data_IF_240643565125
#
_entry.id   IF_240643565125
#
_cell.length_a   1.000
_cell.length_b   1.000
_cell.length_c   1.000
_cell.angle_alpha   90.00
_cell.angle_beta   90.00
_cell.angle_gamma   90.00
#
_symmetry.space_group_name_H-M   'P 1'
#
loop_
_entity.id
_entity.type
_entity.pdbx_description
1 polymer ?
#
# COMPACT_ATOMS: atom_id res chain seq x y z
N UNK A 1 15.69 -6.69 -14.44
CA UNK A 1 13.73 -7.36 -14.24
C UNK A 1 13.87 -9.09 -13.80
N UNK A 2 14.14 -10.00 -14.87
CA UNK A 2 14.40 -11.22 -14.19
C UNK A 2 14.04 -11.65 -12.35
N UNK A 3 15.70 -11.13 -11.88
CA UNK A 3 15.70 -11.54 -10.41
C UNK A 3 14.70 -10.90 -9.07
N UNK A 4 13.55 -9.78 -9.78
CA UNK A 4 12.64 -9.28 -9.24
C UNK A 4 11.13 -10.50 -9.17
N UNK A 5 11.73 -11.28 -10.36
CA UNK A 5 10.19 -12.79 -10.40
C UNK A 5 10.54 -13.66 -9.84
N UNK A 6 12.05 -13.83 -9.74
CA UNK A 6 12.05 -15.24 -8.92
C UNK A 6 12.07 -15.36 -7.67
N UNK A 7 12.34 -14.55 -6.88
CA UNK A 7 11.79 -14.12 -5.39
C UNK A 7 10.17 -13.87 -4.99
N UNK A 8 9.30 -13.37 -5.99
CA UNK A 8 7.61 -13.45 -6.55
C UNK A 8 7.45 -14.78 -5.73
N UNK A 9 7.45 -15.76 -6.23
CA UNK A 9 6.98 -16.65 -6.41
C UNK A 9 7.23 -18.08 -5.22
N UNK A 10 8.10 -17.93 -4.60
CA UNK A 10 8.98 -19.07 -3.42
C UNK A 10 7.72 -19.95 -3.19
N UNK A 11 6.43 -19.15 -2.46
CA UNK A 11 5.11 -20.22 -1.98
C UNK A 11 4.55 -20.89 -3.05
N UNK A 12 4.48 -19.93 -4.43
CA UNK A 12 3.60 -20.98 -5.37
C UNK A 12 4.77 -21.57 -5.96
N UNK A 13 5.56 -21.67 -6.13
CA UNK A 13 6.95 -22.79 -6.01
C UNK A 13 7.20 -24.28 -5.30
N UNK A 14 6.38 -23.77 -4.14
CA UNK A 14 6.29 -24.93 -3.17
C UNK A 14 5.31 -25.53 -3.53
N UNK A 15 3.83 -25.03 -3.61
CA UNK A 15 2.80 -25.21 -4.07
C UNK A 15 2.34 -26.61 -5.29
N UNK A 16 3.00 -25.51 -6.03
CA UNK A 16 3.41 -26.55 -7.37
C UNK A 16 4.42 -27.29 -7.54
N UNK A 17 5.64 -27.17 -6.67
CA UNK A 17 6.33 -28.27 -6.68
C UNK A 17 5.83 -29.94 -6.21
N UNK A 18 4.45 -29.40 -5.07
CA UNK A 18 4.26 -30.61 -4.36
C UNK A 18 2.94 -31.20 -5.92
N UNK A 19 2.06 -30.76 -6.49
CA UNK A 19 1.04 -30.48 -7.37
C UNK A 19 2.10 -31.72 -8.58
N UNK A 20 3.31 -30.72 -8.79
CA UNK A 20 4.38 -31.70 -10.36
C UNK A 20 5.14 -32.98 -9.61
N UNK A 21 5.16 -32.59 -8.32
CA UNK A 21 5.51 -34.69 -7.66
C UNK A 21 4.25 -35.48 -7.77
N UNK A 22 3.34 -35.07 -7.17
CA UNK A 22 1.92 -35.70 -7.77
C UNK A 22 1.60 -36.19 -9.16
N UNK A 23 1.64 -35.21 -10.09
CA UNK A 23 1.22 -35.28 -11.40
C UNK A 23 2.51 -36.35 -12.05
N UNK A 24 3.74 -36.25 -11.72
CA UNK A 24 4.39 -36.87 -12.03
C UNK A 24 4.41 -38.60 -11.63
N UNK A 25 4.47 -38.76 -10.09
CA UNK A 25 4.05 -39.95 -9.92
C UNK A 25 3.18 -40.62 -10.36
N UNK A 26 1.70 -39.99 -10.44
CA UNK A 26 1.01 -40.38 -11.14
C UNK A 26 0.78 -40.97 -12.73
N UNK A 27 1.35 -39.95 -13.64
CA UNK A 27 2.06 -40.14 -14.97
C UNK A 27 3.30 -41.52 -14.75
N UNK A 28 4.17 -41.53 -14.02
CA UNK A 28 4.68 -42.91 -13.78
C UNK A 28 3.95 -44.00 -13.74
N UNK A 29 3.01 -43.81 -12.76
CA UNK A 29 2.17 -45.29 -12.47
C UNK A 29 1.10 -45.63 -13.50
N UNK A 30 0.53 -44.47 -13.99
CA UNK A 30 -0.64 -44.29 -15.08
C UNK A 30 -0.39 -44.42 -16.48
N UNK A 31 0.52 -43.68 -17.10
CA UNK A 31 1.15 -43.63 -17.80
C UNK A 31 1.39 -44.85 -19.28
N UNK A 32 2.17 -46.18 -18.52
CA UNK A 32 1.79 -47.00 -19.17
C UNK A 32 0.52 -47.72 -19.59
N UNK A 33 -0.55 -47.82 -18.98
CA UNK A 33 -1.92 -47.92 -19.33
C UNK A 33 -2.60 -47.37 -20.26
N UNK A 34 -2.05 -45.81 -20.79
CA UNK A 34 -2.61 -45.19 -21.83
C UNK A 34 -2.08 -44.92 -22.69
N UNK A 35 -0.75 -45.99 -23.11
CA UNK A 35 -0.14 -46.05 -24.08
C UNK A 35 0.74 -44.99 -24.23
N UNK A 36 1.76 -44.12 -23.23
CA UNK A 36 1.85 -43.13 -23.76
C UNK A 36 3.74 -44.18 -23.64
N UNK A 37 4.44 -45.02 -24.95
CA UNK A 37 5.47 -45.43 -24.39
C UNK A 37 6.64 -45.16 -24.29
N UNK A 38 6.85 -43.49 -24.62
CA UNK A 38 8.40 -43.17 -24.45
C UNK A 38 8.24 -41.95 -23.66
N UNK A 39 9.52 -42.12 -22.48
CA UNK A 39 9.47 -41.49 -21.76
C UNK A 39 9.85 -39.91 -22.03
N UNK A 40 10.64 -39.55 -23.09
CA UNK A 40 10.39 -38.11 -23.52
C UNK A 40 8.42 -37.62 -23.55
N UNK A 41 7.68 -37.86 -23.85
CA UNK A 41 7.02 -37.72 -23.76
C UNK A 41 5.63 -37.74 -22.77
N UNK A 42 6.40 -38.22 -22.02
CA UNK A 42 5.60 -37.89 -20.71
C UNK A 42 6.18 -36.80 -20.14
N UNK A 43 7.64 -36.29 -20.39
CA UNK A 43 8.09 -35.20 -19.86
C UNK A 43 7.56 -33.77 -20.19
N UNK A 44 7.64 -34.24 -21.62
CA UNK A 44 6.68 -32.36 -22.38
C UNK A 44 5.33 -32.59 -22.03
N UNK A 45 4.39 -33.68 -21.61
CA UNK A 45 3.24 -33.63 -21.33
C UNK A 45 3.24 -32.59 -19.74
N UNK A 46 4.08 -33.12 -18.63
CA UNK A 46 3.99 -32.60 -17.14
C UNK A 46 4.47 -31.29 -17.63
N UNK A 47 5.56 -31.01 -18.28
CA UNK A 47 6.04 -29.57 -18.18
C UNK A 47 4.73 -28.56 -18.24
N UNK A 48 4.35 -29.10 -19.72
CA UNK A 48 2.72 -28.17 -20.27
C UNK A 48 1.90 -28.39 -19.33
N UNK A 49 1.81 -29.17 -18.35
CA UNK A 49 0.45 -29.45 -17.66
C UNK A 49 1.06 -28.34 -16.41
N UNK A 50 2.50 -28.28 -15.99
CA UNK A 50 3.11 -27.42 -14.86
C UNK A 50 2.89 -26.10 -15.17
N UNK A 51 3.38 -25.31 -16.74
CA UNK A 51 2.93 -24.36 -16.92
C UNK A 51 1.37 -23.65 -17.11
N UNK A 52 0.57 -24.59 -17.68
CA UNK A 52 -0.67 -24.54 -17.78
C UNK A 52 -0.98 -23.73 -16.36
N UNK A 53 -0.49 -25.03 -15.22
CA UNK A 53 -1.56 -24.57 -13.95
C UNK A 53 -0.89 -23.33 -13.24
N UNK A 54 0.38 -23.22 -13.56
CA UNK A 54 0.70 -21.89 -13.28
C UNK A 54 0.40 -20.94 -13.73
N UNK A 55 -0.07 -20.49 -14.95
CA UNK A 55 -0.67 -19.40 -15.90
C UNK A 55 -2.68 -19.59 -15.26
N UNK A 56 -2.64 -20.75 -14.80
CA UNK A 56 -4.33 -20.44 -14.05
C UNK A 56 -4.33 -20.18 -12.83
N UNK A 57 -3.39 -20.42 -12.02
CA UNK A 57 -3.29 -19.85 -10.85
C UNK A 57 -3.06 -18.49 -10.36
N UNK A 58 -2.29 -18.04 -11.52
CA UNK A 58 -1.98 -16.13 -11.84
C UNK A 58 -3.50 -16.02 -12.49
N UNK A 59 -3.97 -16.25 -13.28
CA UNK A 59 -5.43 -15.61 -14.07
C UNK A 59 -6.66 -15.71 -12.89
N UNK A 60 -6.70 -16.96 -12.00
CA UNK A 60 -7.62 -17.06 -10.94
C UNK A 60 -7.20 -16.03 -9.58
N UNK A 61 -6.13 -15.87 -9.47
CA UNK A 61 -5.66 -14.27 -8.01
C UNK A 61 -6.49 -13.38 -8.71
N UNK A 62 -6.10 -12.69 -10.34
CA UNK A 62 -5.87 -11.80 -10.73
C UNK A 62 -7.78 -11.54 -10.91
N UNK A 63 -8.49 -12.43 -11.43
CA UNK A 63 -9.66 -12.60 -11.63
C UNK A 63 -10.73 -12.73 -10.30
N UNK A 64 -10.39 -13.46 -9.52
CA UNK A 64 -10.79 -13.47 -7.76
C UNK A 64 -10.65 -11.98 -7.13
N UNK A 65 -9.42 -11.30 -7.97
CA UNK A 65 -9.24 -9.65 -6.83
C UNK A 65 -9.52 -8.74 -7.64
N UNK A 66 -9.89 -8.77 -9.15
CA UNK A 66 -10.73 -7.72 -9.74
C UNK A 66 -12.13 -8.12 -9.25
N UNK A 67 -12.74 -8.97 -9.13
CA UNK A 67 -14.17 -9.53 -8.57
C UNK A 67 -14.47 -8.73 -7.64
N UNK A 68 -13.59 -8.81 -6.44
CA UNK A 68 -13.69 -8.16 -5.05
C UNK A 68 -13.44 -6.64 -5.21
N UNK A 69 -12.80 -6.18 -6.21
CA UNK A 69 -12.81 -4.55 -6.18
C UNK A 69 -13.86 -4.58 -6.70
N UNK A 70 -14.68 -5.20 -7.98
CA UNK A 70 -16.05 -4.48 -8.69
C UNK A 70 -17.23 -4.80 -7.45
N UNK A 71 -17.15 -5.58 -6.70
CA UNK A 71 -18.22 -5.64 -5.59
C UNK A 71 -18.69 -4.95 -5.44
N UNK A 72 -16.98 -4.11 -4.54
CA UNK A 72 -16.82 -2.92 -3.42
C UNK A 72 -17.41 -1.92 -4.10
N UNK A 73 -16.84 -1.80 -5.44
CA UNK A 73 -17.17 -0.27 -6.10
C UNK A 73 -19.12 -0.07 -6.48
N UNK A 74 -19.62 -1.53 -6.67
CA UNK A 74 -20.41 -1.38 -7.01
C UNK A 74 -21.69 -1.24 -5.53
N UNK A 75 -20.80 -1.41 -4.08
CA UNK A 75 -21.85 -1.68 -2.65
C UNK A 75 -21.36 -0.27 -2.33
N UNK A 76 -20.42 0.21 -2.86
CA UNK A 76 -19.72 2.23 -2.73
C UNK A 76 -21.07 3.31 -3.54
N UNK A 77 -21.42 2.38 -4.50
CA UNK A 77 -22.63 2.98 -5.46
C UNK A 77 -24.12 2.91 -5.15
N UNK A 78 -24.38 2.20 -3.66
CA UNK A 78 -25.57 1.48 -3.11
C UNK A 78 -25.94 1.99 -2.05
N UNK A 79 -25.06 2.70 -1.15
CA UNK A 79 -25.49 3.24 0.08
C UNK A 79 -24.60 3.54 0.41
N UNK A 80 -25.29 5.51 1.18
CA UNK A 80 -24.90 5.98 2.16
C UNK A 80 -23.34 6.85 1.60
N UNK A 81 -23.73 8.16 0.46
CA UNK A 81 -22.25 8.81 0.30
C UNK A 81 -22.55 10.20 0.82
N UNK A 82 -22.63 10.26 2.01
CA UNK A 82 -22.14 11.18 3.36
C UNK A 82 -21.87 10.85 4.34
N UNK A 83 -21.21 9.83 5.09
CA UNK A 83 -20.61 9.22 5.87
C UNK A 83 -19.25 8.71 5.95
N UNK A 84 -18.65 8.29 4.87
CA UNK A 84 -17.96 7.57 4.20
C UNK A 84 -17.23 7.22 2.76
N UNK A 85 -16.39 8.46 2.87
CA UNK A 85 -15.42 8.19 1.66
C UNK A 85 -14.01 7.68 2.00
N UNK A 86 -13.41 7.39 3.23
CA UNK A 86 -12.39 6.56 3.94
C UNK A 86 -12.61 5.20 3.45
N UNK A 87 -13.31 4.36 3.06
CA UNK A 87 -13.21 3.36 3.14
C UNK A 87 -12.70 2.73 1.73
N UNK A 88 -12.82 3.57 0.74
CA UNK A 88 -13.15 2.82 -0.52
C UNK A 88 -11.80 3.01 -1.50
N UNK A 89 -11.18 4.13 -1.43
CA UNK A 89 -9.58 4.30 -1.98
C UNK A 89 -8.40 3.66 -0.94
N UNK A 90 -8.71 2.76 0.17
CA UNK A 90 -7.98 1.76 0.35
C UNK A 90 -7.60 0.74 -0.15
N UNK A 91 -8.67 0.25 -0.81
CA UNK A 91 -9.23 -0.83 -1.33
C UNK A 91 -8.14 -0.77 -2.29
N UNK A 92 -8.66 0.29 -3.18
CA UNK A 92 -7.79 0.42 -4.64
C UNK A 92 -6.24 0.81 -4.52
N UNK A 93 -5.77 1.27 -3.43
CA UNK A 93 -4.64 1.85 -3.01
C UNK A 93 -3.83 -0.03 -2.36
N UNK A 94 -4.65 -0.51 -1.89
CA UNK A 94 -4.26 -2.04 -1.55
C UNK A 94 -3.56 -2.82 -2.29
N UNK A 95 -4.51 -2.79 -3.92
CA UNK A 95 -4.51 -3.55 -5.18
C UNK A 95 -3.42 -3.10 -5.59
N UNK A 96 -3.08 -1.97 -5.91
CA UNK A 96 -2.12 -1.02 -6.47
C UNK A 96 -0.95 -1.27 -5.62
N UNK A 97 -0.47 -1.06 -4.39
CA UNK A 97 0.51 -1.62 -3.59
C UNK A 97 1.18 -2.86 -4.00
N UNK A 98 0.50 -3.46 -3.60
CA UNK A 98 0.43 -5.40 -4.30
C UNK A 98 0.95 -5.50 -5.30
N UNK A 99 0.39 -5.06 -6.80
CA UNK A 99 0.71 -5.38 -7.78
C UNK A 99 1.94 -4.96 -8.14
N UNK A 100 2.46 -3.49 -7.46
CA UNK A 100 3.19 -3.03 -8.17
C UNK A 100 4.80 -3.68 -7.25
N UNK A 101 4.72 -3.45 -6.07
CA UNK A 101 5.98 -4.27 -5.01
C UNK A 101 5.72 -5.65 -5.03
N UNK A 102 4.25 -6.41 -4.92
CA UNK A 102 4.35 -7.87 -4.69
C UNK A 102 3.93 -8.29 -3.08
N UNK A 103 3.86 -9.43 -2.90
CA UNK A 103 3.72 -9.78 -1.58
C UNK A 103 4.18 -9.19 -0.19
N UNK A 104 5.57 -8.94 -0.56
CA UNK A 104 6.08 -8.25 0.48
C UNK A 104 6.18 -6.46 0.46
N UNK A 105 5.35 -6.49 -0.19
CA UNK A 105 5.02 -4.85 0.12
C UNK A 105 5.04 -4.08 1.31
N UNK A 106 4.26 -4.63 2.49
CA UNK A 106 4.50 -4.08 3.48
C UNK A 106 5.81 -3.50 4.23
N UNK A 107 6.96 -4.74 3.97
CA UNK A 107 8.13 -4.21 3.63
C UNK A 107 9.20 -3.40 2.82
N UNK A 108 8.79 -3.10 1.89
CA UNK A 108 9.09 -2.37 0.62
C UNK A 108 9.19 -0.54 0.86
N UNK A 109 7.55 -0.55 1.31
CA UNK A 109 6.76 0.64 1.18
C UNK A 109 6.88 0.97 2.47
N UNK A 110 7.28 2.36 2.55
CA UNK A 110 7.04 3.49 3.43
C UNK A 110 5.76 4.02 3.65
N UNK A 111 4.59 4.21 4.86
CA UNK A 111 3.53 4.93 4.83
C UNK A 111 3.52 5.76 5.42
N UNK A 112 3.58 7.29 5.18
CA UNK A 112 3.88 8.31 5.66
C UNK A 112 2.07 9.00 5.62
N UNK A 113 1.64 9.86 6.75
CA UNK A 113 0.39 10.77 6.11
C UNK A 113 0.44 11.98 6.80
N UNK A 114 0.24 12.48 5.78
CA UNK A 114 0.40 14.23 5.26
C UNK A 114 -0.82 14.97 6.16
N UNK A 115 -0.94 15.50 7.17
CA UNK A 115 -1.60 16.19 8.17
C UNK A 115 -1.18 17.80 7.83
N UNK A 116 -2.84 18.82 8.14
CA UNK A 116 -2.54 20.27 7.51
C UNK A 116 -3.75 20.50 6.52
N UNK A 117 -3.73 21.85 6.65
CA UNK A 117 -4.77 22.41 5.69
C UNK A 117 -4.28 22.14 3.89
N UNK A 118 -5.58 22.15 3.63
CA UNK A 118 -5.64 21.57 1.93
C UNK A 118 -4.42 22.63 0.68
N UNK A 119 -5.02 23.66 1.41
CA UNK A 119 -4.19 24.44 0.37
C UNK A 119 -2.41 24.61 0.61
N UNK A 120 -1.82 24.39 1.90
CA UNK A 120 -0.69 23.66 2.39
C UNK A 120 -0.02 22.97 1.92
N UNK A 121 -0.82 21.78 2.17
CA UNK A 121 -0.88 20.38 1.44
C UNK A 121 -0.66 19.79 0.26
N UNK A 122 -1.44 20.61 -0.93
CA UNK A 122 -1.58 20.74 -1.90
C UNK A 122 -0.23 21.93 -2.25
N UNK A 123 0.56 22.32 -1.73
CA UNK A 123 1.63 23.07 -2.13
C UNK A 123 3.06 22.42 -2.03
N UNK A 124 2.92 21.11 -1.18
CA UNK A 124 3.74 20.27 -1.17
C UNK A 124 3.83 19.17 -1.82
N UNK A 125 2.36 18.73 -2.10
CA UNK A 125 2.47 17.48 -2.81
C UNK A 125 1.07 17.66 -3.60
N UNK A 126 1.19 18.16 -4.49
CA UNK A 126 0.00 18.55 -5.57
C UNK A 126 -0.72 17.53 -5.85
N UNK A 127 -2.10 17.00 -6.39
CA UNK A 127 -2.72 16.07 -6.39
C UNK A 127 -3.29 14.96 -5.19
N UNK A 128 -2.46 14.91 -3.95
CA UNK A 128 -2.89 14.27 -2.77
C UNK A 128 -4.04 14.21 -1.95
N UNK A 129 -4.53 15.57 -2.25
CA UNK A 129 -5.80 16.11 -1.56
C UNK A 129 -7.17 16.09 -2.18
N UNK A 130 -7.06 15.53 -3.58
CA UNK A 130 -7.77 14.73 -4.52
C UNK A 130 -8.03 13.44 -4.58
N UNK A 131 -6.77 12.67 -4.45
CA UNK A 131 -6.07 11.40 -4.87
C UNK A 131 -6.65 10.80 -3.16
N UNK A 132 -6.13 11.21 -2.52
CA UNK A 132 -5.94 10.98 -1.25
C UNK A 132 -4.72 10.15 -0.98
N UNK A 133 -4.09 9.75 -2.07
CA UNK A 133 -3.17 9.05 -2.07
C UNK A 133 -2.02 9.48 -3.05
N UNK A 134 -0.78 8.69 -2.99
CA UNK A 134 0.35 9.61 -4.03
C UNK A 134 1.52 7.96 -3.24
N UNK A 135 2.02 7.70 -4.78
CA UNK A 135 3.03 6.97 -4.50
C UNK A 135 4.59 7.58 -5.23
N UNK A 136 5.46 7.60 -4.71
CA UNK A 136 6.62 7.85 -4.93
C UNK A 136 7.96 7.09 -4.23
N UNK A 137 9.05 6.25 -5.26
CA UNK A 137 10.13 5.87 -4.41
C UNK A 137 10.50 4.79 -3.43
N UNK A 138 8.91 4.02 -3.36
CA UNK A 138 8.94 3.64 -1.99
C UNK A 138 8.21 3.83 -0.78
N UNK A 139 7.60 4.94 -1.02
CA UNK A 139 6.81 6.46 -0.06
C UNK A 139 5.36 6.10 -0.73
N UNK A 140 4.62 5.85 0.34
CA UNK A 140 2.99 5.90 0.29
C UNK A 140 2.88 7.51 0.76
N UNK A 141 2.59 8.30 0.39
CA UNK A 141 2.19 9.49 1.18
C UNK A 141 0.44 9.43 1.36
N UNK A 142 -0.22 9.64 2.17
CA UNK A 142 -1.46 9.57 2.64
C UNK A 142 -2.34 10.89 2.98
N UNK A 143 -3.25 11.31 2.48
CA UNK A 143 -3.88 12.53 2.97
C UNK A 143 -4.90 12.12 4.69
N UNK A 144 -3.95 12.71 5.87
CA UNK A 144 -4.59 12.52 6.62
C UNK A 144 -5.57 13.77 7.07
N UNK A 145 -6.40 14.64 6.64
CA UNK A 145 -7.07 15.77 6.56
C UNK A 145 -6.62 17.07 7.22
N UNK A 146 -7.09 17.82 8.20
CA UNK A 146 -6.93 18.81 8.53
C UNK A 146 -6.93 18.51 10.75
N UNK A 147 -6.26 18.94 11.16
CA UNK A 147 -5.85 18.81 12.51
C UNK A 147 -7.36 19.29 13.21
N UNK A 148 -8.11 20.19 12.70
CA UNK A 148 -9.01 20.68 13.21
C UNK A 148 -10.65 20.12 13.06
N UNK A 149 -10.41 18.80 12.45
CA UNK A 149 -11.08 17.54 12.18
C UNK A 149 -11.36 16.82 12.93
N UNK A 150 -12.22 16.96 13.68
CA UNK A 150 -12.05 15.21 14.68
C UNK A 150 -12.14 13.84 13.53
N UNK A 151 -11.12 12.96 14.34
CA UNK A 151 -10.03 11.93 13.54
C UNK A 151 -11.52 10.98 13.44
N UNK A 152 -11.41 10.49 12.02
CA UNK A 152 -12.46 9.60 11.48
C UNK A 152 -11.96 8.08 11.68
N UNK A 153 -12.92 7.64 12.96
CA UNK A 153 -12.42 5.84 13.21
C UNK A 153 -12.54 4.83 12.16
N UNK A 154 -13.20 5.60 10.72
CA UNK A 154 -13.06 4.38 9.59
C UNK A 154 -12.35 4.79 9.17
N UNK A 155 -11.31 5.41 8.71
CA UNK A 155 -9.96 6.15 8.31
C UNK A 155 -9.09 5.10 9.14
N UNK A 156 -8.74 5.62 10.18
CA UNK A 156 -8.02 4.67 11.23
C UNK A 156 -8.15 3.38 11.51
N UNK A 157 -9.61 2.55 11.11
CA UNK A 157 -9.66 1.21 10.99
C UNK A 157 -9.13 0.79 9.63
N UNK A 158 -9.31 1.45 8.48
CA UNK A 158 -8.99 1.39 7.23
C UNK A 158 -7.68 1.12 7.35
N UNK A 159 -6.43 1.93 7.90
CA UNK A 159 -5.46 2.34 8.00
C UNK A 159 -4.37 0.86 8.82
N UNK A 160 -5.21 0.56 9.77
CA UNK A 160 -5.01 -0.53 10.66
C UNK A 160 -5.53 -2.05 10.11
N UNK A 161 -6.28 -1.94 9.08
CA UNK A 161 -6.24 -3.14 7.97
C UNK A 161 -5.31 -3.14 6.96
N UNK A 162 -4.98 -2.16 6.49
CA UNK A 162 -3.47 -1.90 5.81
C UNK A 162 -2.33 -2.38 6.10
N UNK A 163 -2.14 -2.29 7.30
CA UNK A 163 -0.61 -2.71 7.75
C UNK A 163 -0.82 -2.68 9.47
N UNK A 164 -1.20 -4.29 9.81
CA UNK A 164 -1.46 -4.63 11.24
C UNK A 164 -0.44 -4.57 12.68
N UNK A 165 0.83 -4.38 11.52
CA UNK A 165 1.89 -4.40 12.89
C UNK A 165 2.48 -2.60 13.35
N UNK A 166 2.12 -2.38 11.80
CA UNK A 166 3.14 -0.57 11.81
C UNK A 166 1.87 0.04 10.83
N UNK A 167 0.89 0.56 11.36
CA UNK A 167 -0.20 0.94 9.80
C UNK A 167 0.22 1.82 8.97
N UNK A 168 1.02 2.97 10.07
CA UNK A 168 1.95 4.22 9.29
C UNK A 168 3.63 4.25 9.79
N UNK A 169 4.13 4.49 9.21
CA UNK A 169 5.68 4.77 9.48
C UNK A 169 6.20 6.52 9.66
N UNK A 170 5.47 7.46 9.67
CA UNK A 170 5.64 8.42 10.16
C UNK A 170 4.26 9.54 9.87
N UNK A 171 4.25 10.47 10.72
CA UNK A 171 3.25 11.49 10.28
C UNK A 171 3.92 12.69 10.16
N UNK A 172 3.97 13.50 8.83
CA UNK A 172 3.97 14.87 8.57
C UNK A 172 3.17 15.82 8.66
N UNK A 173 3.04 16.50 9.74
CA UNK A 173 2.32 17.91 10.18
C UNK A 173 2.72 19.04 8.82
N UNK A 174 2.18 19.30 8.08
CA UNK A 174 2.13 20.72 7.29
C UNK A 174 1.69 21.62 7.79
N UNK A 175 2.71 23.02 7.90
CA UNK A 175 2.13 24.06 8.78
C UNK A 175 2.59 25.20 8.16
N UNK A 176 2.21 26.39 8.28
CA UNK A 176 3.54 27.96 8.05
C UNK A 176 3.71 28.48 9.20
N UNK A 177 4.58 29.14 8.65
CA UNK A 177 5.23 30.13 9.86
C UNK A 177 4.83 30.61 10.80
N UNK A 178 3.69 31.45 10.84
CA UNK A 178 2.71 31.87 11.85
C UNK A 178 2.00 30.96 12.24
N UNK A 179 1.75 29.76 12.50
CA UNK A 179 1.37 28.59 13.13
C UNK A 179 2.36 28.04 13.80
N UNK A 180 3.80 27.65 13.65
CA UNK A 180 4.55 27.72 13.88
C UNK A 180 4.96 28.20 15.32
N UNK A 181 4.82 29.43 15.52
CA UNK A 181 4.98 30.94 16.37
C UNK A 181 3.44 31.15 17.33
N UNK A 182 2.85 29.74 17.23
CA UNK A 182 1.60 29.54 18.26
C UNK A 182 1.89 28.49 19.15
N UNK A 183 2.31 27.99 20.11
CA UNK A 183 2.96 27.18 21.01
C UNK A 183 1.29 26.34 21.27
N UNK A 184 0.61 27.24 21.67
CA UNK A 184 -0.37 26.62 22.18
C UNK A 184 -1.36 25.99 20.92
N UNK A 185 -1.39 26.21 19.66
CA UNK A 185 -2.13 25.27 18.53
C UNK A 185 -1.09 23.69 18.19
N UNK A 186 -0.04 24.20 18.71
CA UNK A 186 1.29 23.20 18.54
C UNK A 186 0.90 21.85 19.76
N UNK A 187 1.21 22.36 20.91
CA UNK A 187 0.21 21.33 22.08
C UNK A 187 -0.76 20.93 21.53
N UNK A 188 -1.91 21.56 21.29
CA UNK A 188 -3.20 20.98 20.98
C UNK A 188 -2.83 19.58 19.62
N UNK A 189 -2.24 20.16 18.62
CA UNK A 189 -2.18 19.40 18.19
C UNK A 189 -1.88 18.09 18.12
N UNK A 190 -0.05 18.23 18.96
CA UNK A 190 0.23 17.18 19.29
C UNK A 190 -0.55 16.42 20.00
N UNK A 191 -1.49 16.93 21.58
CA UNK A 191 -2.08 15.74 22.08
C UNK A 191 -3.40 15.14 21.24
N UNK A 192 -3.77 16.12 20.34
CA UNK A 192 -4.49 15.38 19.20
C UNK A 192 -4.38 14.21 18.42
N UNK A 193 -3.15 14.32 18.11
CA UNK A 193 -2.02 12.98 17.06
C UNK A 193 -1.69 11.94 18.24
N UNK A 194 -1.72 11.88 19.30
CA UNK A 194 -0.81 11.57 20.83
C UNK A 194 -2.41 10.58 20.80
N UNK A 195 -3.69 11.12 20.89
CA UNK A 195 -4.86 10.52 20.91
C UNK A 195 -5.43 9.84 19.54
N UNK A 196 -4.97 10.25 18.57
CA UNK A 196 -5.42 9.73 17.37
C UNK A 196 -4.25 8.09 17.45
N UNK A 197 -3.10 8.61 18.05
CA UNK A 197 -2.56 7.41 17.77
C UNK A 197 -2.55 6.29 18.82
N UNK A 198 -3.00 6.93 19.82
CA UNK A 198 -3.65 5.43 20.70
C UNK A 198 -4.56 4.74 20.27
N UNK A 199 -5.54 5.25 19.64
CA UNK A 199 -6.44 4.66 19.07
C UNK A 199 -6.71 3.76 18.04
N UNK A 200 -5.48 4.13 17.31
CA UNK A 200 -4.61 3.24 16.26
C UNK A 200 -4.16 2.09 16.67
N UNK A 201 -3.89 2.46 18.17
CA UNK A 201 -2.61 1.43 18.80
C UNK A 201 -1.39 1.13 18.32
N UNK A 202 -0.68 2.54 17.54
CA UNK A 202 0.14 2.94 16.93
C UNK A 202 0.33 4.52 17.29
N UNK A 203 1.35 4.49 18.10
CA UNK A 203 2.13 6.04 17.91
C UNK A 203 3.19 6.15 16.84
N UNK A 204 3.27 6.98 15.78
CA UNK A 204 3.67 7.25 14.74
C UNK A 204 4.85 8.20 15.16
N UNK A 205 5.95 8.68 14.65
CA UNK A 205 6.78 9.26 14.66
C UNK A 205 6.46 10.91 13.91
N UNK A 206 6.24 11.89 14.64
CA UNK A 206 5.78 12.73 14.22
C UNK A 206 7.08 13.70 14.05
N UNK A 207 6.63 14.47 12.07
CA UNK A 207 7.85 15.41 11.73
C UNK A 207 6.95 16.65 11.50
N UNK A 208 7.26 17.60 11.32
CA UNK A 208 7.00 18.99 10.80
C UNK A 208 7.29 19.46 9.32
N UNK A 209 6.45 20.11 9.12
CA UNK A 209 6.94 20.13 7.27
C UNK A 209 6.52 21.76 7.42
N UNK A 210 7.35 23.15 7.35
CA UNK A 210 7.46 24.25 7.43
C UNK A 210 7.58 24.67 5.99
N UNK A 211 6.24 25.27 5.83
CA UNK A 211 5.84 25.51 4.34
C UNK A 211 5.94 27.25 4.44
N UNK A 212 7.54 27.38 3.90
CA UNK A 212 7.70 28.88 3.71
C UNK A 212 7.51 29.59 2.29
N UNK A 213 7.44 30.99 2.42
CA UNK A 213 7.32 31.88 1.28
C UNK A 213 9.27 32.13 0.77
N UNK A 214 9.79 32.54 -0.04
CA UNK A 214 11.09 32.51 0.14
C UNK A 214 10.81 34.46 -0.74
N UNK A 215 11.11 35.21 -0.89
CA UNK A 215 11.07 36.16 -1.91
C UNK A 215 12.26 36.19 -2.62
N UNK A 216 13.65 35.37 -2.36
CA UNK A 216 14.58 34.81 -3.07
C UNK A 216 13.92 33.69 -4.14
N UNK A 217 14.54 33.85 -5.55
CA UNK A 217 14.45 32.83 -6.02
C UNK A 217 15.60 31.54 -5.39
N UNK A 218 14.54 30.29 -5.20
CA UNK A 218 15.43 28.85 -4.85
C UNK A 218 15.40 27.91 -5.85
N UNK A 219 15.81 28.16 -6.72
CA UNK A 219 15.55 27.32 -8.05
C UNK A 219 17.25 26.56 -8.70
N UNK A 220 18.44 27.81 -7.65
CA UNK A 220 19.82 27.27 -7.97
C UNK A 220 20.22 26.83 -6.61
N UNK A 221 19.40 26.96 -5.55
CA UNK A 221 20.16 26.43 -4.44
C UNK A 221 20.06 24.73 -3.97
N UNK A 222 20.81 24.38 -3.77
CA UNK A 222 21.54 23.04 -3.67
C UNK A 222 20.52 22.16 -2.53
N UNK A 223 19.62 21.16 -3.01
CA UNK A 223 18.81 20.43 -2.30
C UNK A 223 19.42 20.17 -0.96
N UNK A 224 19.44 20.39 0.05
CA UNK A 224 19.68 20.06 1.29
C UNK A 224 18.71 19.78 2.34
N UNK A 225 18.66 18.56 3.10
CA UNK A 225 17.99 18.16 4.16
C UNK A 225 17.94 19.32 5.15
N UNK A 226 16.99 20.51 5.65
CA UNK A 226 17.15 21.11 7.36
C UNK A 226 16.16 20.51 7.82
N UNK A 227 16.49 20.56 9.18
CA UNK A 227 15.99 19.96 9.84
C UNK A 227 16.25 20.25 11.71
N UNK A 228 15.29 20.51 12.03
CA UNK A 228 15.69 20.34 13.86
C UNK A 228 15.09 19.53 15.18
N UNK A 229 15.18 19.03 15.99
CA UNK A 229 14.35 18.43 17.16
C UNK A 229 13.61 19.04 17.37
N UNK A 230 11.93 19.35 17.23
CA UNK A 230 11.27 19.87 18.52
C UNK A 230 11.34 19.45 19.82
N UNK A 231 11.60 20.26 20.51
CA UNK A 231 11.56 19.65 22.05
C UNK A 231 10.13 19.07 22.94
#
# INVERSE_FOLDING_TARGET
MFKAFITRNLGVGLVTGLIALVLGGLLSFWGDRVGLSTQAVKIIVWIVSMVGVVWWLNLFRDCKQRLRVQDIAAKASGTDALLSEAPSYFQMLQYHVRRRYGFFWRRKVRILMLMGQREQVEAIAPGLTHQHWLEGESNLLLWGGSLQVTPDAAQLQALRKLRRRRPLDGVVWVMTEDQLGQQAQIDTAVRMLEKQGRQLGWQAPLYVWNVRHSPWDQRDRPTQTVGCFLP
#
